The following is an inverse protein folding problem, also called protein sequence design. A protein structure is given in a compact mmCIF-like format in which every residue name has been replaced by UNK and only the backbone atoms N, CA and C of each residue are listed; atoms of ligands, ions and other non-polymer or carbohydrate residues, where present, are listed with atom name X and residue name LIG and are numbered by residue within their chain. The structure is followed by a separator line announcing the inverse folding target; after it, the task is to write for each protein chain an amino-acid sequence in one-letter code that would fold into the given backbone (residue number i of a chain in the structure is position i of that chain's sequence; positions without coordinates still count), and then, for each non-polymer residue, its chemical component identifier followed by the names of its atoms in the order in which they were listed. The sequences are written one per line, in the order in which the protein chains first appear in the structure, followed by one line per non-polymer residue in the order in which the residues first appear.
data_IF_209269293297
#
_entry.id   IF_209269293297
#
_cell.length_a   1.000
_cell.length_b   1.000
_cell.length_c   1.000
_cell.angle_alpha   90.00
_cell.angle_beta   90.00
_cell.angle_gamma   90.00
#
_symmetry.space_group_name_H-M   'P 1'
#
loop_
_entity.id
_entity.type
_entity.pdbx_description
1 polymer ?
#
# COMPACT_ATOMS: atom_id res chain seq x y z
N UNK A 1 0.41 41.14 40.85
CA UNK A 1 0.38 39.73 39.95
C UNK A 1 -0.51 39.83 38.97
N UNK A 2 -0.84 40.75 38.34
CA UNK A 2 -1.92 40.66 37.47
C UNK A 2 -1.68 40.03 35.85
N UNK A 3 -0.24 40.81 35.61
CA UNK A 3 0.17 40.50 33.95
C UNK A 3 0.56 39.44 34.26
N UNK A 4 1.01 38.47 34.55
CA UNK A 4 1.90 37.04 34.57
C UNK A 4 0.50 36.09 34.35
N UNK A 5 -0.61 35.82 34.83
CA UNK A 5 -1.75 35.15 34.34
C UNK A 5 -2.16 35.54 32.69
N UNK A 6 -2.06 36.68 32.55
CA UNK A 6 -2.52 36.84 31.11
C UNK A 6 -1.75 36.38 30.02
N UNK A 7 -0.82 36.36 30.65
CA UNK A 7 0.34 36.47 29.79
C UNK A 7 0.77 34.64 29.32
N UNK A 8 0.45 34.03 30.65
CA UNK A 8 0.37 32.42 30.97
C UNK A 8 -1.16 31.75 30.03
N UNK A 9 -1.93 32.53 29.50
CA UNK A 9 -3.19 32.07 28.78
C UNK A 9 -2.77 32.38 27.43
N UNK A 10 -2.56 33.21 27.01
CA UNK A 10 -2.01 33.81 25.66
C UNK A 10 -0.89 32.33 25.24
N UNK A 11 0.09 32.17 26.12
CA UNK A 11 1.06 30.84 26.07
C UNK A 11 0.27 29.70 25.96
N UNK A 12 -0.59 29.20 26.60
CA UNK A 12 -1.33 28.06 26.62
C UNK A 12 -2.07 28.08 24.65
N UNK A 13 -2.92 28.63 24.92
CA UNK A 13 -3.54 28.98 23.43
C UNK A 13 -2.44 28.76 22.04
N UNK A 14 -1.38 29.61 22.16
CA UNK A 14 -0.47 29.82 21.12
C UNK A 14 0.04 28.19 20.95
N UNK A 15 0.78 27.33 22.18
CA UNK A 15 1.03 25.96 22.24
C UNK A 15 0.14 25.22 21.66
N UNK A 16 -1.21 25.42 21.96
CA UNK A 16 -2.87 24.20 21.89
C UNK A 16 -3.26 24.47 20.38
N UNK A 17 -2.71 26.09 20.21
CA UNK A 17 -2.88 25.96 18.62
C UNK A 17 -1.27 25.46 17.62
N UNK A 18 -0.70 25.10 18.34
CA UNK A 18 0.43 24.67 17.82
C UNK A 18 0.41 22.93 17.82
N UNK A 19 -0.03 22.58 18.90
CA UNK A 19 -0.28 21.16 18.58
C UNK A 19 -1.25 20.27 17.86
N UNK A 20 -2.45 21.51 17.73
CA UNK A 20 -3.56 21.12 16.82
C UNK A 20 -3.48 21.22 15.42
N UNK A 21 -2.29 22.39 14.95
CA UNK A 21 -1.90 22.52 13.64
C UNK A 21 -1.09 21.24 13.14
N UNK A 22 0.04 20.38 14.18
CA UNK A 22 0.92 19.96 14.01
C UNK A 22 0.07 18.06 14.03
N UNK A 23 -1.35 17.88 14.70
CA UNK A 23 -2.13 16.87 14.80
C UNK A 23 -2.83 17.37 13.34
N UNK A 24 -3.14 18.20 12.42
CA UNK A 24 -3.73 18.03 11.40
C UNK A 24 -3.19 17.84 10.47
N UNK A 25 -1.60 17.80 9.89
CA UNK A 25 -0.72 18.35 9.11
C UNK A 25 -0.07 16.76 9.53
N UNK A 26 -0.19 16.23 10.50
CA UNK A 26 0.02 14.19 10.51
C UNK A 26 -1.25 13.38 9.86
N UNK A 27 -2.40 13.59 9.76
CA UNK A 27 -3.54 13.16 9.69
C UNK A 27 -3.49 12.73 8.11
N UNK A 28 -3.64 11.26 7.77
CA UNK A 28 -3.68 11.60 6.11
C UNK A 28 -4.74 12.19 5.91
N UNK A 29 -5.09 13.34 4.86
CA UNK A 29 -6.04 13.98 4.11
C UNK A 29 -7.05 12.77 3.72
N UNK A 30 -8.17 13.07 5.03
CA UNK A 30 -9.27 12.33 4.31
C UNK A 30 -9.82 12.84 2.67
N UNK A 31 -9.50 12.41 1.69
CA UNK A 31 -9.39 12.80 0.48
C UNK A 31 -10.24 11.71 0.10
N UNK A 32 -11.39 12.00 -0.19
CA UNK A 32 -12.14 11.21 -1.22
C UNK A 32 -11.49 11.14 -2.45
N UNK A 33 -11.00 10.04 -2.52
CA UNK A 33 -10.17 9.47 -3.55
C UNK A 33 -10.94 8.46 -4.03
N UNK A 34 -11.40 8.65 -5.14
CA UNK A 34 -12.40 7.24 -5.92
C UNK A 34 -11.46 6.67 -7.18
N UNK A 35 -11.30 5.37 -6.73
CA UNK A 35 -10.39 4.70 -7.69
C UNK A 35 -11.03 4.81 -9.03
N UNK A 36 -10.55 5.62 -9.92
CA UNK A 36 -11.34 5.57 -11.50
C UNK A 36 -10.93 4.14 -12.16
N UNK A 37 -12.69 4.18 -12.70
CA UNK A 37 -12.71 2.57 -12.86
C UNK A 37 -12.21 2.29 -14.48
N UNK A 38 -11.42 3.33 -15.07
CA UNK A 38 -10.76 3.08 -15.74
C UNK A 38 -9.45 3.19 -15.94
N UNK A 39 -8.70 3.34 -15.06
CA UNK A 39 -7.34 3.10 -15.50
C UNK A 39 -6.95 1.88 -15.10
N UNK A 40 -6.09 1.20 -15.52
CA UNK A 40 -5.50 -0.14 -15.28
C UNK A 40 -4.88 -0.33 -13.76
N UNK A 41 -5.86 -1.14 -13.32
CA UNK A 41 -5.55 -1.67 -11.86
C UNK A 41 -4.60 -2.50 -12.68
N UNK A 42 -3.32 -2.85 -11.98
CA UNK A 42 -2.28 -4.19 -11.97
C UNK A 42 -2.16 -4.84 -10.66
N UNK A 43 -2.51 -6.15 -10.66
CA UNK A 43 -2.84 -6.96 -9.73
C UNK A 43 -2.35 -8.51 -9.99
N UNK A 44 -1.45 -8.17 -9.03
CA UNK A 44 -0.71 -9.83 -8.68
C UNK A 44 -1.56 -10.74 -7.05
N UNK A 45 -2.08 -11.70 -7.63
CA UNK A 45 -2.62 -12.82 -6.58
C UNK A 45 -2.83 -13.84 -6.77
N UNK A 46 -2.45 -14.57 -5.68
CA UNK A 46 -2.82 -15.93 -5.37
C UNK A 46 -4.18 -16.54 -5.12
N UNK A 47 -4.86 -17.25 -5.98
CA UNK A 47 -6.47 -17.47 -5.92
C UNK A 47 -6.24 -19.17 -5.28
N UNK A 48 -7.01 -19.44 -4.88
CA UNK A 48 -7.37 -20.80 -4.19
C UNK A 48 -8.80 -20.96 -5.03
N UNK A 49 -8.81 -21.54 -5.73
CA UNK A 49 -9.64 -22.38 -6.32
C UNK A 49 -10.48 -23.54 -6.79
N UNK A 50 -11.32 -24.03 -6.87
CA UNK A 50 -11.70 -25.42 -7.15
C UNK A 50 -11.83 -25.59 -8.86
N UNK A 51 -11.14 -26.69 -9.14
CA UNK A 51 -11.08 -27.09 -10.60
C UNK A 51 -11.98 -26.62 -11.57
N UNK A 52 -11.63 -25.92 -12.44
CA UNK A 52 -12.74 -25.16 -13.63
C UNK A 52 -13.12 -23.78 -12.51
N UNK A 53 -12.29 -23.22 -11.79
CA UNK A 53 -12.56 -22.17 -11.15
C UNK A 53 -12.32 -20.99 -12.28
N UNK A 54 -12.93 -19.58 -11.99
CA UNK A 54 -12.03 -18.67 -12.76
C UNK A 54 -11.74 -17.82 -12.12
N UNK A 55 -10.49 -17.14 -13.05
CA UNK A 55 -9.23 -16.32 -12.85
C UNK A 55 -9.03 -14.95 -13.24
N UNK A 56 -9.26 -14.96 -14.73
CA UNK A 56 -9.36 -14.17 -15.56
C UNK A 56 -7.83 -13.18 -15.11
N UNK A 57 -7.02 -13.72 -15.45
CA UNK A 57 -5.41 -12.92 -15.58
C UNK A 57 -4.19 -13.98 -16.65
N UNK A 58 -3.48 -13.10 -16.37
CA UNK A 58 -2.20 -13.92 -16.90
C UNK A 58 -1.54 -15.14 -16.19
N UNK A 59 -1.15 -16.03 -16.11
CA UNK A 59 -0.72 -17.44 -15.04
C UNK A 59 0.23 -17.06 -15.13
N UNK A 60 1.32 -17.69 -14.17
CA UNK A 60 2.53 -17.39 -13.98
C UNK A 60 2.83 -18.63 -13.55
N UNK A 61 1.75 -19.50 -12.57
CA UNK A 61 1.95 -20.42 -11.70
C UNK A 61 1.26 -21.37 -11.59
N UNK A 62 1.17 -22.16 -11.16
CA UNK A 62 -0.01 -23.20 -10.86
C UNK A 62 0.41 -24.12 -9.51
N UNK A 63 0.05 -24.45 -8.66
CA UNK A 63 0.14 -25.71 -7.46
C UNK A 63 -1.36 -26.58 -7.12
N UNK A 64 -0.98 -27.93 -7.70
CA UNK A 64 -1.91 -29.08 -7.21
C UNK A 64 -1.17 -29.90 -6.45
N UNK A 65 -2.09 -30.89 -5.88
CA UNK A 65 -2.03 -31.77 -4.91
C UNK A 65 -1.21 -33.32 -5.92
N UNK A 66 -1.42 -33.01 -7.86
CA UNK A 66 -0.57 -34.06 -8.18
C UNK A 66 0.95 -33.93 -8.93
N UNK A 67 1.25 -35.36 -8.88
CA UNK A 67 3.05 -35.41 -8.43
C UNK A 67 3.76 -35.98 -9.84
N UNK A 68 2.67 -35.95 -11.12
CA UNK A 68 3.28 -35.56 -12.84
C UNK A 68 4.41 -34.93 -12.86
N UNK A 69 5.34 -34.55 -13.60
CA UNK A 69 6.46 -33.81 -13.84
C UNK A 69 5.72 -33.38 -14.82
N UNK A 70 4.67 -32.99 -15.61
CA UNK A 70 3.96 -32.13 -16.35
C UNK A 70 2.51 -32.08 -15.94
N UNK A 71 2.01 -31.09 -16.37
CA UNK A 71 0.56 -30.97 -15.99
C UNK A 71 -0.18 -30.30 -17.43
N UNK A 72 -1.04 -30.49 -17.91
CA UNK A 72 -1.89 -30.05 -18.92
C UNK A 72 -3.33 -29.46 -18.46
N UNK A 73 -3.19 -28.23 -18.72
CA UNK A 73 -3.90 -26.76 -18.17
C UNK A 73 -4.62 -26.28 -19.33
N UNK A 74 -6.11 -26.50 -19.24
CA UNK A 74 -7.11 -25.96 -19.94
C UNK A 74 -8.15 -24.80 -19.71
N UNK A 75 -8.07 -23.94 -20.86
CA UNK A 75 -8.90 -22.83 -20.90
C UNK A 75 -10.15 -23.24 -21.41
N UNK A 76 -11.25 -23.61 -21.05
CA UNK A 76 -12.44 -25.04 -22.17
C UNK A 76 -13.37 -23.66 -22.91
N UNK A 77 -13.33 -22.21 -22.01
CA UNK A 77 -14.12 -20.98 -22.72
C UNK A 77 -13.17 -20.64 -24.08
N UNK A 78 -11.80 -20.83 -23.93
CA UNK A 78 -10.94 -19.90 -24.45
C UNK A 78 -10.56 -20.95 -25.96
N UNK A 79 -10.39 -22.26 -25.71
CA UNK A 79 -10.02 -23.87 -26.16
C UNK A 79 -9.01 -24.07 -26.11
N UNK A 80 -7.75 -23.08 -25.30
CA UNK A 80 -6.33 -22.88 -25.01
C UNK A 80 -5.82 -23.93 -24.28
N UNK A 81 -4.76 -24.79 -24.56
CA UNK A 81 -4.62 -25.81 -23.59
C UNK A 81 -2.71 -26.03 -23.67
N UNK A 82 -2.81 -25.95 -22.91
CA UNK A 82 -1.13 -25.85 -22.61
C UNK A 82 -0.32 -26.83 -21.32
N UNK A 83 0.42 -27.21 -21.62
CA UNK A 83 1.53 -27.98 -20.75
C UNK A 83 2.80 -27.27 -19.61
N UNK A 84 2.30 -27.15 -18.05
CA UNK A 84 2.66 -26.87 -17.06
C UNK A 84 3.88 -27.68 -17.00
N UNK A 85 5.31 -26.77 -16.36
CA UNK A 85 6.39 -28.36 -16.50
C UNK A 85 6.32 -28.38 -14.91
N UNK A 86 6.66 -29.30 -14.04
CA UNK A 86 6.81 -28.90 -12.35
C UNK A 86 8.32 -28.38 -12.13
N UNK A 87 8.45 -27.62 -11.16
CA UNK A 87 9.31 -26.95 -10.76
C UNK A 87 9.38 -27.29 -8.96
N UNK A 88 9.79 -27.63 -8.65
CA UNK A 88 9.50 -27.94 -7.17
C UNK A 88 8.60 -27.91 -6.83
N UNK A 89 7.78 -27.72 -6.27
CA UNK A 89 6.13 -27.89 -5.88
C UNK A 89 5.15 -26.67 -6.86
N UNK A 90 5.30 -26.22 -7.56
CA UNK A 90 4.79 -25.50 -8.80
C UNK A 90 4.58 -25.74 -10.13
N UNK A 91 3.98 -25.91 -11.00
CA UNK A 91 3.98 -26.17 -11.78
C UNK A 91 3.77 -24.64 -12.71
N UNK A 92 5.01 -24.42 -13.80
CA UNK A 92 5.17 -23.10 -14.54
C UNK A 92 4.84 -23.20 -16.16
N UNK A 93 3.93 -22.23 -16.52
CA UNK A 93 3.57 -22.50 -18.28
C UNK A 93 5.89 -22.50 -18.79
N UNK A 94 5.68 -22.65 -20.25
CA UNK A 94 7.02 -22.26 -20.87
C UNK A 94 6.79 -20.48 -21.22
N UNK A 95 5.79 -19.90 -21.58
CA UNK A 95 5.52 -18.31 -20.99
C UNK A 95 4.37 -18.32 -20.38
N UNK A 96 4.19 -16.53 -20.31
CA UNK A 96 2.72 -16.38 -19.19
C UNK A 96 1.77 -16.57 -20.45
N UNK A 97 0.78 -17.03 -20.06
CA UNK A 97 -0.13 -17.58 -20.74
C UNK A 97 -1.53 -17.12 -20.20
N UNK A 98 -3.03 -16.08 -20.63
CA UNK A 98 -3.87 -15.62 -20.13
C UNK A 98 -4.88 -16.79 -20.37
N UNK A 99 -5.42 -16.93 -19.24
CA UNK A 99 -6.72 -17.77 -18.67
C UNK A 99 -7.68 -16.85 -18.36
N UNK A 100 -8.87 -17.23 -18.16
CA UNK A 100 -10.43 -17.03 -17.86
C UNK A 100 -11.04 -17.87 -17.13
N UNK A 101 -10.82 -19.29 -17.58
CA UNK A 101 -10.68 -20.32 -16.35
C UNK A 101 -9.83 -21.23 -16.27
N UNK A 102 -9.51 -21.56 -15.58
CA UNK A 102 -8.50 -22.81 -14.85
C UNK A 102 -8.62 -24.19 -14.88
N UNK A 103 -8.86 -25.18 -16.07
CA UNK A 103 -9.03 -26.12 -15.67
C UNK A 103 -7.97 -27.01 -15.80
N UNK A 104 -7.75 -28.37 -14.66
CA UNK A 104 -6.64 -29.40 -14.73
C UNK A 104 -6.92 -30.74 -14.92
N UNK A 105 -6.49 -31.54 -15.97
CA UNK A 105 -6.73 -32.75 -16.25
C UNK A 105 -6.59 -33.46 -15.76
N UNK A 106 -6.73 -33.93 -14.45
CA UNK A 106 -6.76 -35.30 -13.74
C UNK A 106 -7.22 -34.79 -12.40
N UNK A 107 -7.41 -33.96 -12.15
CA UNK A 107 -7.21 -33.46 -10.92
C UNK A 107 -9.00 -33.80 -9.97
N UNK A 108 -9.96 -34.17 -10.59
CA UNK A 108 -11.30 -33.81 -10.30
C UNK A 108 -11.91 -32.25 -9.69
N UNK A 109 -12.22 -32.84 -8.75
CA UNK A 109 -13.11 -31.12 -7.79
C UNK A 109 -12.08 -30.70 -7.09
N UNK A 110 -10.83 -31.04 -7.27
CA UNK A 110 -9.70 -30.39 -5.88
C UNK A 110 -9.42 -29.43 -6.06
N UNK A 111 -9.10 -28.38 -5.15
CA UNK A 111 -7.93 -26.96 -4.76
C UNK A 111 -6.87 -27.00 -6.18
N UNK A 112 -6.76 -26.26 -6.76
CA UNK A 112 -6.05 -25.45 -7.52
C UNK A 112 -5.51 -24.15 -7.15
N UNK A 113 -4.28 -23.97 -6.32
CA UNK A 113 -4.00 -22.01 -6.24
C UNK A 113 -3.25 -22.16 -7.07
N UNK A 114 -3.13 -20.53 -7.58
CA UNK A 114 -2.94 -20.27 -9.31
C UNK A 114 -2.24 -18.98 -8.67
N UNK A 115 -1.26 -18.81 -9.36
CA UNK A 115 -0.34 -17.40 -9.35
C UNK A 115 -0.93 -16.39 -10.44
N UNK A 116 -1.57 -15.49 -10.40
CA UNK A 116 -1.45 -14.74 -11.72
C UNK A 116 -1.36 -13.13 -11.60
N UNK A 117 -1.51 -12.51 -13.14
CA UNK A 117 -1.14 -11.38 -13.05
C UNK A 117 -2.28 -10.47 -13.81
N UNK A 118 -2.75 -9.69 -13.19
CA UNK A 118 -4.66 -9.38 -13.70
C UNK A 118 -4.42 -8.68 -14.66
N UNK A 119 -3.45 -7.86 -15.30
CA UNK A 119 -3.10 -6.39 -15.95
C UNK A 119 -1.83 -6.67 -16.73
N UNK A 120 -0.58 -7.43 -16.94
CA UNK A 120 0.52 -7.92 -17.65
C UNK A 120 1.29 -7.42 -17.26
N UNK A 121 2.74 -7.60 -17.79
CA UNK A 121 4.08 -6.55 -17.78
C UNK A 121 4.88 -6.14 -17.17
N UNK A 122 4.97 -7.54 -15.91
CA UNK A 122 5.81 -7.35 -14.91
C UNK A 122 6.42 -8.72 -15.35
N UNK A 123 7.78 -8.94 -14.60
CA UNK A 123 8.38 -10.14 -14.34
C UNK A 123 8.68 -10.50 -13.64
N UNK A 124 8.19 -11.22 -12.39
CA UNK A 124 7.92 -11.83 -11.12
C UNK A 124 8.42 -13.66 -11.26
N UNK A 125 9.46 -14.24 -10.35
CA UNK A 125 9.53 -15.39 -9.94
C UNK A 125 8.52 -15.62 -8.97
N UNK A 126 8.59 -16.77 -9.10
CA UNK A 126 6.90 -17.54 -8.29
C UNK A 126 7.44 -18.40 -7.57
N UNK A 127 7.44 -18.34 -6.10
CA UNK A 127 7.99 -19.51 -5.12
C UNK A 127 6.76 -19.71 -4.56
N UNK A 128 6.76 -20.98 -3.92
CA UNK A 128 5.58 -21.41 -2.46
C UNK A 128 4.95 -20.10 -2.18
N UNK A 129 3.45 -19.83 -2.30
CA UNK A 129 3.18 -18.79 -1.37
C UNK A 129 3.72 -17.14 -1.63
N UNK A 130 4.62 -17.17 -2.75
CA UNK A 130 4.88 -16.02 -3.06
C UNK A 130 5.54 -14.97 -4.43
N UNK A 131 5.52 -14.14 -4.44
CA UNK A 131 6.26 -13.19 -5.73
C UNK A 131 7.61 -12.87 -5.19
N UNK A 132 8.73 -13.18 -6.42
CA UNK A 132 9.39 -12.36 -5.84
C UNK A 132 10.40 -11.58 -7.16
N UNK A 133 10.80 -9.81 -7.13
CA UNK A 133 11.62 -9.77 -8.58
C UNK A 133 12.41 -10.08 -8.35
N UNK A 134 12.87 -11.08 -10.13
CA UNK A 134 13.52 -11.99 -10.67
C UNK A 134 14.99 -10.85 -10.13
N UNK A 135 15.81 -11.94 -9.80
CA UNK A 135 17.59 -11.52 -9.85
C UNK A 135 18.29 -10.82 -10.99
N UNK A 136 17.75 -11.08 -11.99
CA UNK A 136 17.83 -10.33 -13.64
C UNK A 136 17.23 -8.81 -13.78
N UNK A 137 16.35 -8.77 -12.64
CA UNK A 137 16.17 -6.98 -12.90
C UNK A 137 16.04 -6.58 -11.62
N UNK A 138 16.63 -5.41 -12.28
CA UNK A 138 17.32 -4.57 -10.57
C UNK A 138 16.30 -4.15 -10.10
N UNK A 139 15.06 -3.64 -10.52
CA UNK A 139 13.90 -3.63 -9.91
C UNK A 139 12.51 -3.06 -11.06
N UNK A 140 11.49 -2.98 -9.99
CA UNK A 140 10.38 -2.93 -11.00
C UNK A 140 9.74 -1.66 -10.42
N UNK A 141 9.50 -0.68 -11.24
CA UNK A 141 9.13 1.01 -11.23
C UNK A 141 7.58 0.67 -11.39
N UNK A 142 6.85 1.65 -10.23
CA UNK A 142 5.93 1.63 -10.32
C UNK A 142 5.37 3.83 -10.73
N UNK A 143 4.74 4.58 -11.35
CA UNK A 143 5.12 5.65 -11.62
C UNK A 143 3.97 6.48 -10.90
N UNK A 144 4.22 7.25 -9.77
CA UNK A 144 3.60 8.01 -8.84
C UNK A 144 2.98 9.11 -9.91
N UNK A 145 1.84 8.98 -10.73
CA UNK A 145 1.05 9.98 -11.46
C UNK A 145 0.45 11.11 -11.07
N UNK A 146 0.38 12.38 -11.88
CA UNK A 146 -0.51 13.39 -11.62
C UNK A 146 -1.82 12.84 -10.63
N UNK A 147 -2.46 11.80 -11.32
CA UNK A 147 -3.28 11.09 -10.74
C UNK A 147 -3.65 10.94 -9.38
N UNK A 148 -2.46 10.43 -8.71
CA UNK A 148 -2.27 9.82 -7.84
C UNK A 148 -2.28 8.23 -7.62
N UNK A 149 -1.64 7.46 -6.78
CA UNK A 149 -1.22 6.41 -6.72
C UNK A 149 -1.62 5.49 -5.46
N UNK A 150 -1.90 4.53 -5.34
CA UNK A 150 -1.72 3.60 -4.55
C UNK A 150 -1.22 2.39 -4.71
N UNK A 151 -0.32 1.97 -4.00
CA UNK A 151 0.33 0.83 -4.35
C UNK A 151 0.27 -0.28 -2.67
N UNK A 152 -0.38 -1.01 -3.01
CA UNK A 152 -0.43 -1.93 -1.87
C UNK A 152 0.38 -3.58 -1.50
N UNK A 153 0.74 -4.03 -0.78
CA UNK A 153 1.26 -4.76 -0.83
C UNK A 153 1.35 -5.77 0.84
N UNK A 154 1.11 -7.13 0.42
CA UNK A 154 0.92 -7.95 1.43
C UNK A 154 2.43 -8.88 1.62
N UNK A 155 2.05 -8.86 3.31
CA UNK A 155 3.61 -9.47 3.52
C UNK A 155 4.58 -9.61 2.97
N UNK A 156 4.98 -7.87 2.60
CA UNK A 156 6.05 -7.55 2.11
C UNK A 156 7.58 -7.72 2.76
N UNK A 157 8.46 -8.31 1.90
CA UNK A 157 9.50 -8.49 2.55
C UNK A 157 11.03 -7.69 1.59
N UNK A 158 12.54 -7.33 1.75
CA UNK A 158 13.19 -6.50 0.85
C UNK A 158 12.91 -4.97 0.79
N UNK A 159 13.17 -4.54 0.32
CA UNK A 159 13.30 -3.07 0.09
C UNK A 159 12.43 -2.39 -1.46
N UNK A 160 12.04 -1.30 -0.65
CA UNK A 160 11.12 -0.10 -1.54
C UNK A 160 11.74 0.88 -1.72
N UNK A 161 12.00 1.68 -3.25
CA UNK A 161 12.19 2.76 -2.86
C UNK A 161 11.81 3.63 -3.13
N UNK A 162 11.35 5.18 -2.55
CA UNK A 162 10.32 6.11 -3.61
C UNK A 162 11.98 7.01 -3.83
N UNK A 163 11.48 7.15 -5.09
CA UNK A 163 13.05 7.79 -5.60
C UNK A 163 12.26 9.32 -6.46
N UNK A 164 12.80 10.12 -5.09
CA UNK A 164 12.68 11.53 -5.08
C UNK A 164 13.95 12.30 -5.49
N UNK A 165 14.58 13.41 -5.10
CA UNK A 165 15.57 14.25 -4.49
C UNK A 165 16.66 13.25 -3.45
N UNK A 166 15.69 13.26 -3.15
CA UNK A 166 16.12 12.72 -1.17
C UNK A 166 16.32 11.28 -0.89
N UNK A 167 15.64 10.49 -2.43
CA UNK A 167 15.44 8.97 -2.52
C UNK A 167 15.21 8.47 -0.49
N UNK A 168 13.75 7.85 -0.63
CA UNK A 168 13.34 7.36 0.82
C UNK A 168 13.40 6.10 0.43
N UNK A 169 14.26 4.73 1.16
CA UNK A 169 14.23 3.79 1.32
C UNK A 169 13.66 3.38 2.39
N UNK A 170 12.76 1.92 2.39
CA UNK A 170 11.85 1.35 3.26
C UNK A 170 12.18 0.19 3.05
N UNK A 171 12.71 -0.42 4.18
CA UNK A 171 13.41 -1.94 4.59
C UNK A 171 12.67 -2.26 5.28
N UNK A 172 12.09 -3.19 4.80
CA UNK A 172 11.06 -4.88 5.39
C UNK A 172 12.22 -6.13 5.49
N UNK A 173 11.90 -6.03 7.02
CA UNK A 173 12.28 -7.35 7.10
C UNK A 173 11.43 -8.05 8.65
N UNK A 174 12.56 -8.37 9.70
CA UNK A 174 11.27 -8.35 10.70
C UNK A 174 10.65 -6.75 11.44
N UNK A 175 11.39 -6.32 10.67
CA UNK A 175 10.43 -4.99 11.28
C UNK A 175 10.74 -3.91 10.10
N UNK A 176 10.04 -2.98 10.30
CA UNK A 176 10.14 -1.77 8.79
C UNK A 176 10.63 -0.64 9.91
N UNK A 177 11.75 -0.68 8.95
CA UNK A 177 12.89 0.57 8.84
C UNK A 177 12.53 1.38 7.78
N UNK A 178 12.37 2.85 8.06
CA UNK A 178 12.29 4.30 7.41
C UNK A 178 13.35 5.41 8.21
N UNK A 179 14.74 5.39 7.51
CA UNK A 179 15.75 5.84 7.87
C UNK A 179 15.40 7.67 7.96
N UNK A 180 15.02 8.09 6.94
CA UNK A 180 14.71 9.24 6.39
C UNK A 180 13.75 9.73 7.61
N UNK A 181 12.68 9.31 7.85
CA UNK A 181 11.85 9.82 9.26
C UNK A 181 12.30 9.16 10.59
N UNK A 182 13.88 8.55 11.03
CA UNK A 182 14.33 7.83 11.61
C UNK A 182 12.82 7.08 12.57
N UNK A 183 12.26 6.32 11.47
CA UNK A 183 11.68 5.50 12.15
C UNK A 183 11.98 3.30 12.53
N UNK A 184 11.98 3.00 13.24
CA UNK A 184 11.64 1.51 13.24
C UNK A 184 10.64 1.19 13.88
N UNK A 185 9.95 0.54 13.52
CA UNK A 185 8.98 -0.62 14.19
C UNK A 185 8.46 -1.75 13.75
N UNK A 186 9.51 -2.47 14.70
CA UNK A 186 9.51 -3.75 15.35
C UNK A 186 8.10 -4.26 14.65
N UNK A 187 8.36 -5.73 14.54
CA UNK A 187 7.31 -6.48 13.87
C UNK A 187 7.19 -7.01 12.51
N UNK A 188 6.50 -7.91 12.18
CA UNK A 188 6.46 -8.40 11.11
C UNK A 188 5.71 -7.75 9.96
N UNK A 189 6.33 -7.11 8.86
CA UNK A 189 5.17 -6.49 7.83
C UNK A 189 4.32 -7.45 7.46
N UNK A 190 3.48 -7.36 7.37
CA UNK A 190 1.91 -7.48 7.06
C UNK A 190 1.28 -7.04 6.06
N UNK A 191 1.19 -5.35 5.87
CA UNK A 191 0.56 -4.65 4.76
C UNK A 191 1.28 -3.69 4.97
N UNK A 192 1.58 -3.18 3.30
CA UNK A 192 2.30 -2.31 3.17
C UNK A 192 1.69 -1.37 1.99
N UNK A 193 1.41 0.68 2.11
CA UNK A 193 0.61 0.74 1.41
C UNK A 193 1.76 2.13 1.52
N UNK A 194 1.96 2.23 0.10
CA UNK A 194 2.40 3.70 -0.42
C UNK A 194 1.38 4.16 -1.58
N UNK A 195 0.69 5.48 -0.52
CA UNK A 195 -0.12 6.23 -1.16
C UNK A 195 0.36 8.00 -1.50
N UNK A 196 0.37 8.09 -2.50
CA UNK A 196 0.42 9.57 -3.18
C UNK A 196 -0.56 10.34 -3.39
N UNK A 197 -0.98 11.23 -2.35
CA UNK A 197 -1.99 12.45 -2.58
C UNK A 197 -1.32 13.51 -3.68
N UNK A 198 -2.37 14.02 -4.32
CA UNK A 198 -2.70 15.13 -5.02
C UNK A 198 -2.44 16.42 -4.26
N UNK A 199 -3.39 16.71 -3.14
CA UNK A 199 -3.12 18.29 -2.33
C UNK A 199 -1.46 18.52 -1.85
N UNK A 200 -1.17 19.90 -2.56
CA UNK A 200 -0.06 20.56 -2.10
C UNK A 200 -0.22 20.97 -0.22
N UNK A 201 0.96 20.67 0.27
CA UNK A 201 2.55 20.04 -0.05
C UNK A 201 1.92 18.70 -0.79
N UNK A 202 2.69 17.69 -2.20
CA UNK A 202 3.20 17.00 -2.44
C UNK A 202 3.56 15.59 -1.24
N UNK A 203 2.71 15.04 -0.99
CA UNK A 203 3.60 14.14 0.50
C UNK A 203 2.69 12.92 -0.09
N UNK A 204 3.73 11.84 0.43
CA UNK A 204 3.31 10.19 0.11
C UNK A 204 3.26 10.00 1.46
N UNK A 205 1.55 9.09 1.45
CA UNK A 205 1.55 8.16 2.84
C UNK A 205 2.30 7.13 2.83
N UNK A 206 2.72 6.30 4.19
CA UNK A 206 3.18 5.20 3.97
C UNK A 206 2.45 4.31 5.29
N UNK A 207 1.39 3.43 4.83
CA UNK A 207 0.57 2.96 5.92
C UNK A 207 0.36 1.46 6.09
N UNK A 208 -0.12 1.30 6.79
CA UNK A 208 -0.02 -0.45 6.99
C UNK A 208 -0.27 -0.89 8.44
N UNK A 209 0.70 -1.84 8.95
CA UNK A 209 0.74 -3.03 9.99
C UNK A 209 1.29 -3.68 9.68
N UNK A 210 2.06 -3.97 11.12
CA UNK A 210 3.22 -5.32 11.29
C UNK A 210 2.43 -6.21 12.43
N UNK A 211 2.73 -7.06 12.73
CA UNK A 211 2.32 -8.20 13.32
C UNK A 211 3.83 -8.61 14.68
N UNK A 212 2.92 -7.95 15.74
CA UNK A 212 4.20 -8.37 17.06
C UNK A 212 4.53 -9.48 17.55
N UNK A 213 3.82 -10.41 16.86
CA UNK A 213 2.96 -11.77 17.12
C UNK A 213 2.30 -12.13 18.39
N UNK A 214 1.91 -12.94 18.71
CA UNK A 214 0.81 -13.17 19.47
C UNK A 214 -0.55 -12.36 19.51
N UNK A 215 -0.44 -12.35 18.28
CA UNK A 215 -1.91 -12.06 17.72
C UNK A 215 -2.24 -10.39 18.22
N UNK A 216 -0.81 -9.66 18.23
CA UNK A 216 -1.00 -8.39 18.60
C UNK A 216 -0.27 -7.83 17.44
N UNK A 217 -1.26 -6.46 16.52
CA UNK A 217 -0.58 -5.83 15.45
C UNK A 217 -0.34 -4.47 16.63
N UNK A 218 0.43 -3.71 15.39
CA UNK A 218 0.72 -1.97 15.38
C UNK A 218 0.44 -1.65 14.32
N UNK A 219 -0.52 -0.93 13.91
CA UNK A 219 -1.00 -0.03 12.63
C UNK A 219 0.05 1.07 12.84
N UNK A 220 0.87 2.09 10.88
CA UNK A 220 1.40 3.05 11.33
C UNK A 220 0.92 3.71 10.02
N UNK A 221 1.24 5.08 10.26
CA UNK A 221 0.56 5.93 9.04
C UNK A 221 2.01 7.22 9.17
N UNK A 222 2.83 7.09 7.98
CA UNK A 222 3.81 8.00 8.25
C UNK A 222 3.58 9.02 6.99
N UNK A 223 3.53 10.05 7.24
CA UNK A 223 3.10 11.36 5.95
C UNK A 223 5.30 11.83 5.38
N UNK A 224 5.42 11.95 4.02
CA UNK A 224 6.55 11.81 3.53
C UNK A 224 6.56 13.11 2.42
N UNK A 225 7.32 14.46 2.86
CA UNK A 225 7.12 14.90 1.88
C UNK A 225 7.71 14.97 0.65
N UNK A 226 7.20 15.18 -0.77
CA UNK A 226 8.15 14.65 -1.69
C UNK A 226 8.90 16.02 -2.01
N UNK A 227 10.34 15.77 -2.33
CA UNK A 227 10.61 16.67 -3.16
C UNK A 227 11.05 16.39 -4.67
N UNK A 228 10.15 16.55 -5.92
CA UNK A 228 10.64 15.64 -7.08
C UNK A 228 11.50 16.07 -7.72
N UNK A 229 12.49 15.24 -8.66
CA UNK A 229 13.16 15.81 -9.09
C UNK A 229 13.31 16.68 -10.35
N UNK A 230 12.33 16.36 -10.84
CA UNK A 230 11.79 17.54 -11.58
C UNK A 230 10.34 17.87 -11.76
N UNK A 231 9.98 18.81 -11.47
CA UNK A 231 8.13 19.52 -11.25
C UNK A 231 6.99 18.49 -13.08
N UNK A 232 8.36 18.31 -13.78
CA UNK A 232 7.86 17.22 -14.61
C UNK A 232 7.87 16.06 -15.23
N UNK A 233 8.69 15.40 -13.94
CA UNK A 233 9.14 14.13 -13.90
C UNK A 233 8.34 13.54 -12.60
N UNK A 234 7.26 12.41 -12.77
CA UNK A 234 6.75 11.63 -11.41
C UNK A 234 7.75 11.52 -10.78
N UNK A 235 7.68 11.28 -9.10
CA UNK A 235 8.20 10.32 -8.63
C UNK A 235 8.26 8.56 -8.59
N UNK A 236 8.85 7.86 -8.52
CA UNK A 236 8.39 6.98 -9.18
C UNK A 236 9.19 5.97 -7.53
N UNK A 237 8.29 4.95 -7.56
CA UNK A 237 8.18 3.51 -6.41
C UNK A 237 9.06 2.64 -7.12
N UNK A 238 9.84 1.86 -6.69
CA UNK A 238 10.80 1.02 -7.08
C UNK A 238 10.81 0.07 -6.35
N UNK A 239 10.54 -1.12 -6.83
CA UNK A 239 10.41 -2.45 -5.88
C UNK A 239 11.42 -3.03 -5.83
N UNK A 240 12.34 -2.95 -5.20
CA UNK A 240 14.04 -3.47 -5.84
C UNK A 240 14.33 -4.85 -5.94
N UNK A 241 15.47 -5.37 -6.56
CA UNK A 241 15.83 -6.79 -6.52
C UNK A 241 15.45 -7.68 -5.48
N UNK A 242 15.09 -9.08 -5.42
CA UNK A 242 15.44 -10.20 -4.15
C UNK A 242 13.83 -9.34 -3.03
N UNK A 243 13.12 -8.44 -3.73
CA UNK A 243 12.05 -8.17 -2.90
C UNK A 243 10.66 -9.40 -3.20
N UNK A 244 10.20 -9.38 -1.95
CA UNK A 244 9.11 -10.05 -1.86
C UNK A 244 7.84 -10.22 -1.16
N UNK A 245 6.74 -10.56 -2.10
CA UNK A 245 5.36 -10.16 -1.42
C UNK A 245 4.33 -11.12 -1.93
N UNK A 246 3.20 -11.59 -1.00
CA UNK A 246 2.36 -12.45 -1.42
C UNK A 246 1.03 -11.95 -2.43
N UNK A 247 0.93 -10.43 -2.11
CA UNK A 247 0.01 -10.00 -3.55
C UNK A 247 0.60 -8.75 -3.26
N UNK A 248 0.29 -8.36 -4.38
CA UNK A 248 0.31 -6.81 -4.80
C UNK A 248 -0.74 -6.25 -5.33
N UNK A 249 -1.10 -5.05 -5.13
CA UNK A 249 -2.08 -4.28 -5.97
C UNK A 249 -1.50 -2.49 -6.54
N UNK A 250 -1.66 -2.16 -7.40
CA UNK A 250 -0.95 -1.12 -8.23
C UNK A 250 -2.01 -0.11 -8.26
N UNK A 251 -2.62 0.81 -8.28
CA UNK A 251 -4.35 1.62 -8.99
C UNK A 251 -4.05 3.49 -9.08
N UNK A 252 -4.58 3.76 -10.22
CA UNK A 252 -4.98 5.47 -9.86
C UNK A 252 -5.73 5.39 -9.16
N UNK A 253 -5.92 6.55 -8.93
CA UNK A 253 -7.29 7.46 -8.15
C UNK A 253 -7.32 8.75 -9.15
N UNK A 254 -8.64 9.34 -8.99
CA UNK A 254 -8.97 10.94 -8.96
C UNK A 254 -9.34 11.62 -8.02
N UNK A 255 -8.78 12.58 -7.64
CA UNK A 255 -9.96 12.89 -6.44
C UNK A 255 -11.73 13.55 -7.15
N UNK A 256 -12.00 12.82 -6.45
CA UNK A 256 -13.69 13.70 -6.62
C UNK A 256 -13.59 14.64 -5.97
N UNK A 257 -14.13 15.88 -6.74
CA UNK A 257 -13.76 16.94 -6.31
C UNK A 257 -15.69 17.21 -5.35
N UNK A 258 -15.41 17.08 -4.64
CA UNK A 258 -16.79 16.98 -3.44
C UNK A 258 -16.46 16.66 -2.19
N UNK A 259 -17.80 17.25 -1.32
CA UNK A 259 -17.19 17.27 -0.37
C UNK A 259 -17.58 16.17 0.35
N UNK A 260 -16.52 15.68 0.93
CA UNK A 260 -16.06 14.41 1.81
C UNK A 260 -17.65 14.24 3.00
N UNK A 261 -18.56 13.46 2.52
CA UNK A 261 -19.24 13.34 3.96
C UNK A 261 -18.59 13.10 5.49
N UNK A 262 -17.88 14.20 5.67
CA UNK A 262 -17.46 13.91 6.98
C UNK A 262 -18.37 12.97 8.06
N UNK A 263 -18.23 12.02 8.08
CA UNK A 263 -18.55 11.14 9.27
C UNK A 263 -17.57 12.28 10.06
N UNK A 264 -18.28 12.86 11.06
CA UNK A 264 -17.52 13.49 11.94
C UNK A 264 -16.95 13.07 13.25
N UNK A 265 -15.42 12.40 12.77
CA UNK A 265 -14.83 11.80 14.21
C UNK A 265 -14.22 13.36 14.65
N UNK A 266 -15.45 13.72 15.73
CA UNK A 266 -15.33 14.67 16.49
C UNK A 266 -14.25 15.99 16.39
N UNK A 267 -14.95 17.13 16.75
CA UNK A 267 -14.33 18.47 16.91
C UNK A 267 -13.66 18.47 18.37
N UNK A 268 -12.50 17.73 18.66
CA UNK A 268 -11.64 18.18 19.48
C UNK A 268 -11.16 19.18 19.53
N UNK A 269 -11.21 19.80 18.07
CA UNK A 269 -10.49 21.39 18.17
C UNK A 269 -11.28 22.63 18.68
N UNK A 270 -12.26 22.13 19.45
CA UNK A 270 -12.59 23.51 19.50
C UNK A 270 -12.29 24.10 21.39
N UNK A 271 -11.87 22.69 22.30
CA UNK A 271 -12.21 22.67 23.34
C UNK A 271 -10.81 23.56 24.31
N UNK A 272 -9.40 23.57 23.69
CA UNK A 272 -8.36 23.95 23.64
C UNK A 272 -8.60 26.22 23.00
N UNK A 273 -9.48 26.42 22.24
CA UNK A 273 -9.67 27.64 21.75
C UNK A 273 -11.23 28.08 22.91
N UNK A 274 -11.58 27.19 23.32
CA UNK A 274 -13.02 27.77 24.16
C UNK A 274 -12.71 27.92 25.64
N UNK A 275 -11.15 27.41 25.95
CA UNK A 275 -10.46 27.30 27.41
C UNK A 275 -9.71 28.82 27.01
N UNK A 276 -9.10 28.68 26.20
CA UNK A 276 -7.92 29.53 25.77
C UNK A 276 -8.82 31.15 25.94
N UNK A 277 -9.84 31.35 25.18
CA UNK A 277 -10.95 32.60 25.13
C UNK A 277 -11.91 32.16 26.33
N UNK A 278 -11.98 31.41 27.09
CA UNK A 278 -12.45 31.76 28.33
C UNK A 278 -11.80 32.18 29.46
N UNK A 279 -10.42 31.54 29.56
CA UNK A 279 -9.09 32.45 30.24
C UNK A 279 -9.14 33.85 30.15
N UNK A 280 -9.30 34.54 28.67
CA UNK A 280 -8.71 35.22 28.39
C UNK A 280 -10.05 36.38 28.95
N UNK A 281 -11.31 35.72 28.58
CA UNK A 281 -12.67 36.71 29.31
C UNK A 281 -12.61 36.38 30.66
N UNK A 282 -12.35 35.62 31.66
CA UNK A 282 -12.37 35.37 33.00
C UNK A 282 -11.21 36.24 33.12
N UNK A 283 -10.21 36.48 32.40
CA UNK A 283 -8.91 37.71 32.72
C UNK A 283 -9.61 39.28 32.97
N UNK A 284 -10.33 39.31 32.06
CA UNK A 284 -11.19 40.52 31.29
C UNK A 284 -12.12 41.02 32.21
N UNK A 285 -12.99 40.54 32.73
CA UNK A 285 -14.06 40.33 33.64
C UNK A 285 -13.87 40.55 35.06
N UNK A 286 -12.06 39.87 35.40
CA UNK A 286 -12.10 40.43 36.92
C UNK A 286 -11.50 41.73 36.95
N UNK A 287 -11.28 42.45 35.60
CA UNK A 287 -10.78 44.02 35.52
C UNK A 287 -12.16 45.05 36.22
N UNK A 288 -13.05 44.21 35.68
CA UNK A 288 -14.42 45.35 36.03
C UNK A 288 -14.88 44.72 37.20
#
# INVERSE_FOLDING_TARGET
MKRPILILGVIFVLIGSLLTAWDYNSRPACTCASTLSNESVHELRIFNITNGGIVNGTVLAVRVPLMGQNLTVRDPERDVYVVFNRRGELYLPKTPIFFRRIQVDGLGDEKVEVYANLAGGYVFDVKPGMFVVLESVDAIQFPLTRYGAELGFLNPRGRIVIVDQNRTEIILGDSIEIPRLNVTLHGEPRVLKVIYSLTTPKKVWIDGYVDLGNGRVTYYTYGIDLNPIDETLPALVSVERGSSFTAFNYSHFRLIEGECPVEKIGPEGPLSLSLGLLMIFAGLLWRT
#
